data_IF_326125442078
#
_entry.id   IF_326125442078
#
_cell.length_a   1.000
_cell.length_b   1.000
_cell.length_c   1.000
_cell.angle_alpha   90.00
_cell.angle_beta   90.00
_cell.angle_gamma   90.00
#
_symmetry.space_group_name_H-M   'P 1'
#
loop_
_entity.id
_entity.type
_entity.pdbx_description
1 polymer ?
#
# COMPACT_ATOMS: atom_id res chain seq x y z
N UNK A 1 15.04 13.08 15.32
CA UNK A 1 14.77 11.42 14.47
C UNK A 1 15.52 12.18 13.48
N UNK A 2 16.04 11.12 12.64
CA UNK A 2 16.93 11.23 11.49
C UNK A 2 15.90 10.93 9.76
N UNK A 3 16.51 11.07 9.25
CA UNK A 3 15.67 11.16 7.69
C UNK A 3 15.08 9.55 7.66
N UNK A 4 16.26 8.68 8.18
CA UNK A 4 15.93 7.31 7.54
C UNK A 4 14.84 6.51 8.34
N UNK A 5 14.10 7.04 9.69
CA UNK A 5 12.88 6.98 10.63
C UNK A 5 11.79 7.51 9.90
N UNK A 6 12.07 8.57 9.35
CA UNK A 6 10.70 8.94 8.73
C UNK A 6 10.01 8.33 7.45
N UNK A 7 11.38 7.85 6.32
CA UNK A 7 11.14 6.89 5.43
C UNK A 7 10.71 5.72 6.08
N UNK A 8 10.77 5.12 7.23
CA UNK A 8 10.57 3.84 7.68
C UNK A 8 8.94 3.77 8.37
N UNK A 9 8.53 4.78 8.98
CA UNK A 9 6.99 4.72 8.98
C UNK A 9 6.27 5.51 7.71
N UNK A 10 6.61 6.08 7.20
CA UNK A 10 6.22 6.26 5.11
C UNK A 10 5.78 4.90 4.83
N UNK A 11 7.01 3.87 4.89
CA UNK A 11 6.52 2.46 3.81
C UNK A 11 5.92 2.30 4.62
N UNK A 12 5.80 1.95 6.28
CA UNK A 12 4.68 1.06 6.86
C UNK A 12 3.70 1.31 6.78
N UNK A 13 3.13 2.82 6.69
CA UNK A 13 2.04 3.37 6.45
C UNK A 13 1.36 2.34 4.75
N UNK A 14 2.46 2.83 3.94
CA UNK A 14 2.09 2.06 2.39
C UNK A 14 1.82 0.97 2.58
N UNK A 15 2.78 0.35 3.43
CA UNK A 15 2.90 -1.44 3.15
C UNK A 15 1.50 -2.02 3.57
N UNK A 16 1.06 -1.08 4.81
CA UNK A 16 -0.43 -1.29 5.92
C UNK A 16 -1.62 -1.05 4.71
N UNK A 17 -1.11 -0.35 4.11
CA UNK A 17 -2.95 0.06 3.02
C UNK A 17 -2.84 -0.70 1.31
N UNK A 18 -1.26 -1.38 1.36
CA UNK A 18 -1.02 -2.42 0.64
C UNK A 18 -1.82 -4.09 1.14
N UNK A 19 -1.63 -4.10 2.49
CA UNK A 19 -1.51 -5.25 2.87
C UNK A 19 -3.09 -5.29 3.37
N UNK A 20 -4.05 -4.44 3.37
CA UNK A 20 -5.27 -4.57 3.90
C UNK A 20 -6.48 -6.54 4.02
N UNK A 21 -6.14 -6.86 2.75
CA UNK A 21 -6.21 -8.50 2.43
C UNK A 21 -5.62 -9.44 3.94
N UNK A 22 -4.96 -9.28 4.46
CA UNK A 22 -4.47 -10.03 5.53
C UNK A 22 -5.05 -9.59 7.05
N UNK A 23 -6.03 -8.41 7.07
CA UNK A 23 -6.26 -8.36 8.49
C UNK A 23 -8.05 -8.28 7.90
N UNK A 24 -8.55 -7.56 6.83
CA UNK A 24 -9.81 -8.09 6.52
C UNK A 24 -10.33 -9.02 5.13
N UNK A 25 -10.66 -10.24 5.71
CA UNK A 25 -10.98 -11.56 4.71
C UNK A 25 -12.11 -11.27 4.13
N UNK A 26 -12.41 -11.67 3.06
CA UNK A 26 -13.83 -11.66 2.33
C UNK A 26 -14.39 -12.60 2.85
N UNK A 27 -13.84 -13.90 3.35
CA UNK A 27 -14.62 -15.29 3.18
C UNK A 27 -15.68 -15.17 5.11
N UNK A 28 -15.23 -13.91 5.89
CA UNK A 28 -15.72 -13.51 7.57
C UNK A 28 -17.05 -13.01 7.25
N UNK A 29 -17.85 -13.40 8.37
CA UNK A 29 -19.18 -13.05 8.66
C UNK A 29 -18.87 -11.25 8.70
N UNK A 30 -20.01 -10.78 8.27
CA UNK A 30 -20.51 -9.02 7.50
C UNK A 30 -20.12 -8.51 8.87
N UNK A 31 -20.50 -9.15 9.78
CA UNK A 31 -19.58 -8.38 11.58
C UNK A 31 -18.90 -8.61 11.62
N UNK A 32 -17.84 -9.54 11.78
CA UNK A 32 -16.74 -9.69 11.42
C UNK A 32 -15.82 -9.47 11.12
N UNK A 33 -16.06 -9.05 9.61
CA UNK A 33 -15.41 -7.93 8.75
C UNK A 33 -15.56 -6.69 8.57
N UNK A 34 -16.35 -6.04 9.27
CA UNK A 34 -16.53 -4.59 9.79
C UNK A 34 -15.93 -4.11 11.17
N UNK A 35 -15.74 -5.19 12.20
CA UNK A 35 -15.45 -5.11 13.13
C UNK A 35 -13.59 -5.07 12.93
N UNK A 36 -13.06 -5.75 12.06
CA UNK A 36 -11.55 -5.87 11.88
C UNK A 36 -11.72 -4.84 10.82
N UNK A 37 -12.55 -4.14 10.20
CA UNK A 37 -12.32 -2.73 9.39
C UNK A 37 -11.70 -1.75 9.94
N UNK A 38 -12.61 -1.78 11.09
CA UNK A 38 -12.34 -0.56 12.32
C UNK A 38 -11.56 -0.67 13.25
N UNK A 39 -10.95 -2.01 13.19
CA UNK A 39 -9.56 -2.54 14.16
C UNK A 39 -8.22 -1.63 13.01
N UNK A 40 -8.21 -1.91 11.66
CA UNK A 40 -7.79 -1.96 10.51
C UNK A 40 -7.12 -0.63 10.53
N UNK A 41 -8.44 0.11 10.79
CA UNK A 41 -8.53 1.77 10.41
C UNK A 41 -7.66 2.35 11.63
N UNK A 42 -8.24 2.39 12.85
CA UNK A 42 -7.62 2.97 14.29
C UNK A 42 -5.96 2.07 13.79
N UNK A 43 -5.99 1.04 13.35
CA UNK A 43 -4.12 0.98 13.70
C UNK A 43 -3.34 1.93 12.55
N UNK A 44 -3.99 1.89 11.12
CA UNK A 44 -4.03 3.20 10.45
C UNK A 44 -3.75 4.48 10.64
N UNK A 45 -4.93 4.93 11.22
CA UNK A 45 -4.95 6.70 11.90
C UNK A 45 -3.67 6.47 12.95
N UNK A 46 -3.55 5.73 13.58
CA UNK A 46 -2.56 5.97 14.87
C UNK A 46 -1.24 5.72 13.96
N UNK A 47 -0.75 4.75 12.85
CA UNK A 47 0.32 5.12 11.82
C UNK A 47 0.69 6.95 11.59
N UNK A 48 -0.59 6.74 10.84
CA UNK A 48 -0.32 8.29 10.16
C UNK A 48 -0.57 9.57 11.27
N UNK A 49 -0.96 9.64 12.31
CA UNK A 49 -0.69 10.53 13.42
C UNK A 49 0.70 10.47 13.81
N UNK A 50 0.78 9.38 14.25
CA UNK A 50 2.47 9.08 14.71
C UNK A 50 3.27 9.76 13.10
N UNK A 51 3.18 9.47 12.36
CA UNK A 51 4.06 10.24 11.14
C UNK A 51 3.70 11.58 11.09
N UNK A 52 2.74 12.17 11.31
CA UNK A 52 2.25 13.40 11.38
C UNK A 52 3.19 13.99 12.57
N UNK A 53 2.89 14.12 13.66
CA UNK A 53 3.85 14.21 15.04
C UNK A 53 5.09 14.41 14.73
N UNK A 54 5.91 13.22 14.14
CA UNK A 54 6.92 13.36 13.75
C UNK A 54 7.49 14.21 12.77
N UNK A 55 6.58 15.05 11.69
CA UNK A 55 6.93 15.37 10.34
C UNK A 55 6.93 16.96 11.01
N UNK A 56 5.93 17.67 12.04
CA UNK A 56 6.27 18.69 12.96
C UNK A 56 7.00 19.28 13.47
N UNK A 57 7.32 18.53 13.76
CA UNK A 57 8.66 19.27 14.28
C UNK A 57 10.03 19.98 13.24
N UNK A 58 9.52 19.30 12.17
CA UNK A 58 10.62 19.72 11.18
C UNK A 58 10.26 20.54 9.92
N UNK A 59 8.73 20.98 9.92
CA UNK A 59 8.19 21.16 8.38
C UNK A 59 6.73 21.92 8.70
N UNK A 60 6.82 22.86 8.05
CA UNK A 60 5.67 24.23 7.86
C UNK A 60 4.20 23.44 7.91
N UNK A 61 3.06 23.50 8.34
CA UNK A 61 2.07 23.28 7.71
C UNK A 61 1.54 23.10 6.06
N UNK A 62 2.35 23.61 5.83
CA UNK A 62 2.16 23.69 3.93
C UNK A 62 2.59 22.79 3.60
N UNK A 63 3.78 22.54 4.45
CA UNK A 63 4.69 20.89 3.59
C UNK A 63 4.33 19.45 4.06
N UNK A 64 3.67 19.91 5.49
CA UNK A 64 2.80 19.34 6.14
C UNK A 64 1.74 18.33 5.35
N UNK A 65 0.77 19.46 4.70
CA UNK A 65 0.23 18.69 3.79
C UNK A 65 0.55 18.51 2.60
N UNK A 66 1.51 18.89 1.71
CA UNK A 66 2.09 18.05 0.34
C UNK A 66 2.40 16.51 1.14
N UNK A 67 3.33 16.40 2.02
CA UNK A 67 3.24 14.76 2.78
C UNK A 67 2.19 14.17 2.64
N UNK A 68 1.13 14.45 3.76
CA UNK A 68 0.29 13.81 4.32
C UNK A 68 -0.69 13.08 3.47
N UNK A 69 -1.68 14.77 2.84
CA UNK A 69 -2.75 14.20 1.88
C UNK A 69 -2.59 13.51 0.62
N UNK A 70 -1.07 13.06 0.14
CA UNK A 70 -1.05 11.78 -1.34
C UNK A 70 -1.08 10.68 -0.74
N UNK A 71 -0.62 10.80 0.50
CA UNK A 71 -0.54 9.62 1.52
C UNK A 71 -1.76 8.74 1.88
N UNK A 72 -2.46 9.62 2.94
CA UNK A 72 -3.68 9.69 3.32
C UNK A 72 -4.84 9.08 2.19
N UNK A 73 -5.09 9.84 0.83
CA UNK A 73 -5.51 9.76 -0.31
C UNK A 73 -5.14 8.97 -0.87
N UNK A 74 -4.25 8.10 -0.55
CA UNK A 74 -3.56 6.36 -1.58
C UNK A 74 -4.25 5.41 -0.61
N UNK A 75 -4.26 5.55 0.79
CA UNK A 75 -4.63 4.80 2.10
C UNK A 75 -5.94 4.69 1.72
N UNK A 76 -6.80 5.42 1.24
CA UNK A 76 -8.29 5.73 0.89
C UNK A 76 -8.91 4.90 -0.55
N UNK A 77 -7.79 5.25 -0.60
CA UNK A 77 -7.87 4.35 -2.54
C UNK A 77 -7.97 2.87 -2.45
N UNK A 78 -6.40 2.53 -1.52
CA UNK A 78 -6.44 0.93 -1.65
C UNK A 78 -7.40 0.28 -0.73
N UNK A 79 -8.08 0.94 0.27
CA UNK A 79 -9.22 0.45 1.09
C UNK A 79 -10.03 0.40 -0.13
N UNK A 80 -10.66 1.46 -0.38
CA UNK A 80 -12.08 1.03 -1.14
C UNK A 80 -12.06 0.78 -2.43
N UNK A 81 -10.67 0.41 -2.93
CA UNK A 81 -11.10 -0.30 -3.98
C UNK A 81 -10.52 -2.23 -4.03
N UNK A 82 -10.27 -2.18 -2.47
CA UNK A 82 -10.56 -3.79 -1.83
C UNK A 82 -11.71 -3.76 -1.58
N UNK A 83 -12.59 -3.36 -1.17
CA UNK A 83 -14.11 -3.04 -0.68
C UNK A 83 -15.08 -3.15 -1.68
N UNK A 84 -14.33 -2.40 -2.78
CA UNK A 84 -15.54 -2.71 -4.06
C UNK A 84 -15.25 -4.40 -5.02
N UNK A 85 -13.68 -4.59 -5.03
CA UNK A 85 -13.84 -5.56 -5.88
C UNK A 85 -14.05 -6.95 -4.98
N UNK A 86 -14.67 -6.73 -3.85
CA UNK A 86 -15.07 -7.84 -2.66
C UNK A 86 -16.79 -7.71 -2.84
N UNK A 87 -17.46 -8.94 -3.70
CA UNK A 87 -18.73 -8.14 -3.11
C UNK A 87 -19.54 -8.68 -1.55
N UNK A 88 -18.85 -9.40 -1.18
CA UNK A 88 -19.59 -9.31 0.64
C UNK A 88 -19.17 -8.61 1.32
N UNK A 89 -18.00 -7.36 1.06
CA UNK A 89 -17.77 -6.26 1.45
C UNK A 89 -17.96 -5.11 0.93
N UNK A 90 -18.76 -4.97 0.02
CA UNK A 90 -19.44 -4.18 -0.59
C UNK A 90 -20.43 -2.77 0.13
N UNK A 91 -21.07 -3.23 1.47
CA UNK A 91 -21.77 -3.03 2.34
C UNK A 91 -20.65 -2.54 3.57
N UNK A 92 -19.87 -2.90 3.59
CA UNK A 92 -18.88 -2.43 4.99
C UNK A 92 -18.51 -0.79 4.39
N UNK A 93 -19.52 0.20 5.55
CA UNK A 93 -19.12 1.49 5.14
C UNK A 93 -17.45 1.58 5.51
N UNK A 94 -15.92 2.56 4.49
CA UNK A 94 -14.93 2.78 5.02
C UNK A 94 -15.39 4.27 5.26
N UNK A 95 -14.95 4.99 6.30
CA UNK A 95 -14.91 6.37 6.64
C UNK A 95 -13.73 6.82 6.05
N UNK A 96 -13.92 7.53 5.06
CA UNK A 96 -12.51 8.04 4.73
C UNK A 96 -11.46 9.06 5.68
N UNK A 97 -10.41 8.68 5.00
CA UNK A 97 -9.44 9.33 6.19
C UNK A 97 -9.18 10.66 5.18
N UNK A 98 -9.30 11.08 4.30
CA UNK A 98 -8.95 12.63 3.81
C UNK A 98 -10.68 13.02 4.02
N UNK A 99 -11.57 13.05 4.62
CA UNK A 99 -12.74 13.67 5.05
C UNK A 99 -11.93 14.18 6.99
N UNK A 100 -11.42 13.02 7.53
CA UNK A 100 -11.42 12.96 9.18
C UNK A 100 -9.88 14.07 9.10
N UNK A 101 -8.85 13.87 8.00
CA UNK A 101 -7.72 14.82 8.40
C UNK A 101 -7.73 15.69 7.86
N UNK A 102 -8.44 16.16 6.65
CA UNK A 102 -8.24 17.25 5.83
C UNK A 102 -9.85 17.84 5.93
N UNK A 103 -10.88 17.24 5.96
CA UNK A 103 -12.42 17.58 5.04
C UNK A 103 -12.41 17.30 4.15
N UNK A 104 -11.95 17.21 3.08
CA UNK A 104 -11.90 16.57 1.96
C UNK A 104 -12.71 15.22 1.47
N UNK A 105 -12.65 15.04 0.28
CA UNK A 105 -13.58 13.83 -0.56
C UNK A 105 -12.65 13.44 -2.07
N UNK A 106 -11.97 14.74 -2.47
CA UNK A 106 -11.45 14.71 -3.89
C UNK A 106 -10.19 14.48 -4.22
N UNK A 107 -9.54 13.20 -3.09
CA UNK A 107 -8.16 12.95 -3.14
C UNK A 107 -7.37 12.66 -4.38
N UNK A 108 -8.33 11.80 -5.22
CA UNK A 108 -8.11 11.07 -6.13
C UNK A 108 -8.06 12.47 -7.22
N UNK A 109 -8.36 13.97 -7.37
CA UNK A 109 -8.26 15.11 -8.37
C UNK A 109 -7.46 15.65 -7.74
N UNK A 110 -7.43 15.76 -6.09
CA UNK A 110 -6.58 17.21 -5.88
C UNK A 110 -4.77 16.71 -5.93
N UNK A 111 -5.03 15.54 -5.91
CA UNK A 111 -3.50 14.49 -5.82
C UNK A 111 -2.63 15.19 -7.19
N UNK A 112 -3.16 15.10 -8.00
CA UNK A 112 -2.89 15.45 -9.36
C UNK A 112 -2.64 16.74 -9.67
N UNK A 113 -3.64 17.69 -8.93
CA UNK A 113 -3.47 19.22 -8.92
C UNK A 113 -2.17 19.78 -8.40
N UNK A 114 -1.70 18.93 -7.19
CA UNK A 114 -1.07 18.91 -6.49
C UNK A 114 0.31 19.03 -7.44
N UNK A 115 0.52 17.87 -7.93
CA UNK A 115 1.43 17.72 -9.12
C UNK A 115 1.78 18.70 -10.35
N UNK A 116 0.30 19.04 -10.88
CA UNK A 116 0.54 20.19 -11.31
C UNK A 116 1.17 21.52 -11.25
N UNK A 117 0.70 22.01 -9.47
CA UNK A 117 1.48 22.95 -9.14
C UNK A 117 2.45 22.64 -8.97
N UNK A 118 3.27 21.72 -8.50
CA UNK A 118 4.72 21.31 -8.31
C UNK A 118 5.05 21.74 -9.64
N UNK A 119 5.26 21.15 -10.87
CA UNK A 119 5.72 21.13 -11.90
C UNK A 119 5.69 22.47 -12.69
N UNK A 120 4.47 23.13 -12.81
CA UNK A 120 4.52 24.50 -12.58
C UNK A 120 5.22 25.55 -12.49
N UNK A 121 5.82 25.49 -10.98
CA UNK A 121 6.97 26.02 -10.00
C UNK A 121 5.72 26.88 -9.56
N UNK A 122 4.61 27.01 -9.26
CA UNK A 122 3.61 27.64 -8.56
C UNK A 122 3.91 27.97 -6.91
N UNK A 123 4.31 26.32 -6.07
CA UNK A 123 4.30 25.85 -5.58
C UNK A 123 5.83 24.89 -4.76
N UNK A 124 7.03 26.12 -4.39
CA UNK A 124 8.40 25.74 -3.93
C UNK A 124 8.31 24.82 -2.94
N UNK A 125 8.41 23.23 -2.95
CA UNK A 125 8.25 22.58 -2.19
C UNK A 125 9.74 21.75 -2.32
N UNK A 126 9.81 21.48 -0.95
CA UNK A 126 11.47 20.22 -1.02
C UNK A 126 11.38 18.77 -1.72
N UNK A 127 12.79 18.21 -2.13
CA UNK A 127 12.72 17.52 -3.37
C UNK A 127 11.53 15.99 -2.83
N UNK A 128 12.24 15.96 -1.29
CA UNK A 128 10.84 14.67 -1.10
C UNK A 128 9.71 14.55 -1.19
N UNK A 129 9.28 15.39 -1.85
CA UNK A 129 8.17 15.53 -2.02
C UNK A 129 7.60 14.91 -3.30
N UNK A 130 8.07 15.43 -4.03
CA UNK A 130 8.29 14.90 -5.97
C UNK A 130 8.40 13.39 -5.88
N UNK A 131 9.20 12.58 -4.85
CA UNK A 131 10.00 11.60 -4.56
C UNK A 131 8.68 10.71 -3.99
N UNK A 132 8.48 11.08 -3.09
CA UNK A 132 7.20 10.29 -2.26
C UNK A 132 5.74 10.56 -3.35
N UNK A 133 5.27 11.19 -3.52
CA UNK A 133 4.35 11.35 -4.71
C UNK A 133 4.85 10.30 -6.14
N UNK A 134 5.96 10.62 -6.47
CA UNK A 134 6.56 9.53 -7.69
C UNK A 134 6.65 8.12 -7.12
N UNK A 135 6.67 8.10 -5.80
CA UNK A 135 6.41 6.29 -5.26
C UNK A 135 5.29 6.24 -5.31
N UNK A 136 4.12 6.60 -4.89
CA UNK A 136 2.86 6.61 -4.87
C UNK A 136 2.53 6.40 -6.06
N UNK A 137 2.36 7.15 -6.77
CA UNK A 137 2.08 6.38 -8.68
C UNK A 137 2.79 4.93 -8.85
N UNK A 138 4.00 4.94 -8.62
CA UNK A 138 4.68 3.77 -9.28
C UNK A 138 4.38 2.64 -7.72
N UNK A 139 3.85 2.90 -6.81
CA UNK A 139 2.57 1.77 -5.92
C UNK A 139 1.43 1.58 -6.76
N UNK A 140 1.04 1.97 -7.22
CA UNK A 140 -0.15 1.98 -8.18
C UNK A 140 -1.33 2.71 -7.97
N UNK A 141 -1.03 3.97 -7.12
CA UNK A 141 -1.90 5.14 -6.72
C UNK A 141 -3.00 5.92 -8.63
N UNK A 142 -3.72 5.65 -8.71
CA UNK A 142 -4.62 6.39 -10.00
C UNK A 142 -5.96 7.37 -10.16
N UNK A 143 -6.01 7.67 -8.51
CA UNK A 143 -7.03 9.00 -8.22
C UNK A 143 -7.76 8.86 -9.24
N UNK A 144 -8.32 10.24 -10.01
CA UNK A 144 -9.34 10.17 -11.15
C UNK A 144 -9.35 9.62 -12.34
N UNK A 145 -7.99 8.91 -12.55
CA UNK A 145 -7.49 8.12 -13.37
C UNK A 145 -7.90 6.42 -13.42
N UNK A 146 -8.62 5.88 -12.00
CA UNK A 146 -9.20 4.65 -11.64
C UNK A 146 -9.78 3.82 -12.58
N UNK A 147 -10.86 4.85 -13.85
CA UNK A 147 -11.21 4.20 -14.62
C UNK A 147 -11.31 4.27 -16.17
N UNK A 148 -9.84 5.51 -16.61
CA UNK A 148 -9.79 5.34 -17.97
C UNK A 148 -8.17 6.07 -17.52
N UNK A 149 -7.53 6.21 -19.17
CA UNK A 149 -6.47 7.09 -19.34
C UNK A 149 -5.10 6.41 -18.31
N UNK A 150 -5.13 5.71 -17.84
CA UNK A 150 -3.84 5.62 -17.53
C UNK A 150 -2.30 5.54 -18.36
N UNK A 151 -2.13 6.46 -19.45
CA UNK A 151 -1.60 7.24 -20.18
C UNK A 151 -0.90 8.35 -19.75
N UNK A 152 -1.53 9.19 -19.10
CA UNK A 152 -1.44 10.28 -17.95
C UNK A 152 -1.12 10.07 -16.87
N UNK A 153 -0.93 8.82 -15.91
CA UNK A 153 -0.25 8.52 -15.40
C UNK A 153 1.30 8.62 -15.73
N UNK A 154 1.55 7.83 -16.43
CA UNK A 154 2.94 7.30 -17.08
C UNK A 154 3.58 8.97 -17.61
N UNK A 155 2.42 9.98 -17.71
CA UNK A 155 3.24 11.28 -18.49
C UNK A 155 3.81 11.92 -17.06
N UNK A 156 2.68 12.34 -15.80
CA UNK A 156 3.02 12.36 -14.77
C UNK A 156 4.06 11.75 -14.37
N UNK A 157 3.76 10.46 -14.15
CA UNK A 157 5.39 9.96 -13.29
C UNK A 157 6.91 10.31 -14.03
N UNK A 158 6.91 10.31 -15.80
CA UNK A 158 7.95 10.98 -16.99
C UNK A 158 8.30 12.24 -15.73
N UNK A 159 7.48 12.77 -15.95
CA UNK A 159 7.59 14.58 -15.66
C UNK A 159 8.37 14.91 -14.28
N UNK A 160 7.83 14.06 -13.37
CA UNK A 160 8.39 14.06 -11.73
C UNK A 160 9.69 13.45 -11.80
N UNK A 161 9.97 12.32 -13.21
CA UNK A 161 11.28 11.91 -12.62
C UNK A 161 12.57 13.05 -13.45
N UNK A 162 12.38 13.13 -14.46
CA UNK A 162 13.01 14.55 -15.06
C UNK A 162 13.12 15.78 -14.32
N UNK A 163 12.06 16.15 -13.18
CA UNK A 163 11.99 17.11 -12.37
C UNK A 163 12.82 16.64 -11.47
N UNK A 164 12.99 15.40 -10.70
CA UNK A 164 13.67 15.14 -10.06
C UNK A 164 15.24 14.72 -10.09
N UNK A 165 15.41 14.00 -10.82
CA UNK A 165 16.95 14.11 -11.89
C UNK A 165 17.57 15.83 -12.24
N UNK A 166 17.13 16.42 -12.40
CA UNK A 166 16.99 17.97 -13.01
C UNK A 166 17.85 18.82 -11.46
N UNK A 167 16.66 18.58 -10.15
CA UNK A 167 16.97 18.56 -8.94
C UNK A 167 18.24 17.87 -7.82
N UNK A 168 18.31 16.98 -8.35
CA UNK A 168 19.07 15.82 -7.66
C UNK A 168 20.81 16.18 -8.32
N UNK A 169 20.96 16.79 -9.69
CA UNK A 169 22.24 17.19 -9.68
C UNK A 169 23.21 17.68 -8.42
N UNK A 170 22.66 17.78 -7.38
CA UNK A 170 23.21 17.98 -6.25
C UNK A 170 23.28 16.57 -5.32
N UNK A 171 25.04 16.15 -5.12
CA UNK A 171 25.08 14.62 -4.95
C UNK A 171 24.04 14.16 -3.33
N UNK A 172 23.52 15.12 -2.49
CA UNK A 172 23.14 14.64 -1.48
C UNK A 172 21.90 13.50 -1.80
N UNK A 173 21.00 14.06 -2.72
CA UNK A 173 19.47 13.64 -2.71
C UNK A 173 19.77 12.18 -3.20
N UNK A 174 20.97 12.02 -4.13
CA UNK A 174 20.87 10.39 -5.27
C UNK A 174 20.94 9.31 -4.15
N UNK A 175 22.43 9.92 -2.58
CA UNK A 175 22.24 8.30 -2.07
C UNK A 175 20.79 8.43 -1.12
N UNK A 176 20.05 9.21 -0.90
CA UNK A 176 18.50 9.32 -0.20
C UNK A 176 17.79 8.19 -1.34
N UNK A 177 17.81 8.64 -2.26
CA UNK A 177 16.75 8.03 -3.44
C UNK A 177 17.17 7.08 -3.53
N UNK A 178 18.32 6.67 -3.85
CA UNK A 178 19.22 5.20 -4.12
C UNK A 178 18.92 4.14 -3.07
N UNK A 179 19.15 4.65 -1.82
CA UNK A 179 18.97 3.99 -0.77
C UNK A 179 16.88 3.29 -0.44
N UNK A 180 16.23 4.40 -0.44
CA UNK A 180 14.91 4.12 -0.76
C UNK A 180 14.70 3.49 -1.42
N UNK A 181 14.81 3.32 -3.01
CA UNK A 181 14.52 2.56 -4.34
C UNK A 181 14.76 0.80 -3.89
N UNK A 182 16.08 1.28 -2.95
CA UNK A 182 16.89 -0.32 -2.90
C UNK A 182 16.21 -0.96 -1.68
N UNK A 183 16.00 -0.35 -0.95
CA UNK A 183 15.35 -0.34 0.46
C UNK A 183 13.63 -1.28 -0.10
N UNK A 184 12.99 -0.18 -0.90
CA UNK A 184 11.74 -0.59 -1.39
C UNK A 184 11.91 -2.31 -2.54
N UNK A 185 13.08 -2.15 -3.24
CA UNK A 185 13.07 -3.27 -4.14
C UNK A 185 13.83 -4.66 -3.10
N UNK A 186 14.44 -4.41 -2.19
CA UNK A 186 14.31 -5.70 -1.21
C UNK A 186 13.06 -6.04 -0.83
N UNK A 187 12.17 -4.92 -0.06
CA UNK A 187 10.99 -5.22 0.44
C UNK A 187 9.93 -5.98 -0.18
N UNK A 188 10.05 -5.37 -1.56
CA UNK A 188 9.27 -6.39 -2.52
C UNK A 188 10.13 -7.72 -3.22
N UNK A 189 11.26 -7.48 -2.70
CA UNK A 189 11.86 -9.14 -3.39
C UNK A 189 11.66 -10.07 -2.23
N UNK A 190 11.85 -9.59 -0.74
CA UNK A 190 11.47 -10.27 0.40
C UNK A 190 9.33 -10.68 0.60
N UNK A 191 9.25 -9.64 0.04
CA UNK A 191 7.52 -10.10 -0.32
C UNK A 191 7.44 -11.41 -1.36
N UNK A 192 8.07 -11.11 -2.59
CA UNK A 192 7.82 -11.68 -3.63
C UNK A 192 8.35 -13.52 -3.17
N UNK A 193 9.48 -13.52 -2.66
CA UNK A 193 9.83 -14.53 -2.01
C UNK A 193 8.98 -15.20 -1.20
N UNK A 194 8.51 -14.51 -0.10
CA UNK A 194 7.81 -15.08 0.93
C UNK A 194 6.40 -15.64 0.19
N UNK A 195 5.75 -14.96 -0.79
CA UNK A 195 4.67 -15.69 -1.49
C UNK A 195 5.22 -16.57 -2.58
N UNK A 196 6.24 -17.08 -3.05
CA UNK A 196 6.43 -18.21 -3.38
C UNK A 196 7.26 -19.14 -2.63
N UNK A 197 7.28 -18.94 -1.50
CA UNK A 197 7.54 -20.09 -0.61
C UNK A 197 6.34 -20.52 0.43
N UNK A 198 5.44 -19.52 0.17
CA UNK A 198 4.16 -20.26 0.49
C UNK A 198 3.05 -21.09 -0.35
N UNK A 199 3.32 -20.69 -1.60
CA UNK A 199 3.18 -21.70 -2.48
C UNK A 199 3.46 -22.95 -2.47
N UNK A 200 4.79 -22.83 -2.36
CA UNK A 200 5.69 -24.44 -2.67
C UNK A 200 5.16 -25.21 -1.26
N UNK A 201 4.88 -24.64 0.00
CA UNK A 201 4.43 -25.30 0.93
C UNK A 201 3.20 -25.78 0.81
N UNK A 202 1.72 -24.75 0.24
CA UNK A 202 0.73 -25.40 0.15
C UNK A 202 0.20 -26.43 -1.26
N UNK A 203 1.06 -26.34 -1.96
CA UNK A 203 1.49 -27.94 -2.68
C UNK A 203 1.76 -28.71 -2.36
N UNK A 204 3.36 -29.17 -1.73
CA UNK A 204 3.55 -29.90 -0.72
C UNK A 204 2.72 -30.77 0.19
N UNK A 205 2.06 -29.73 1.04
CA UNK A 205 0.95 -30.53 1.78
C UNK A 205 -0.30 -30.57 1.34
N UNK A 206 -0.85 -30.28 0.17
CA UNK A 206 -1.56 -31.13 -0.74
C UNK A 206 -0.94 -32.66 -0.71
N UNK A 207 -0.40 -32.70 -1.17
CA UNK A 207 0.71 -34.12 -1.60
C UNK A 207 0.85 -35.37 -0.95
N UNK A 208 1.13 -34.71 0.42
CA UNK A 208 1.22 -35.47 1.61
C UNK A 208 -0.17 -35.69 1.99
N UNK A 209 -1.07 -35.01 2.50
CA UNK A 209 -2.29 -35.11 2.50
C UNK A 209 -3.07 -36.23 1.27
N UNK A 210 -2.71 -36.30 0.43
CA UNK A 210 -3.14 -36.88 -0.87
C UNK A 210 -2.47 -38.25 -0.69
N UNK A 211 -0.98 -38.69 -0.33
CA UNK A 211 -0.47 -39.88 0.08
C UNK A 211 -0.72 -40.35 1.39
N UNK A 212 -1.15 -39.99 2.49
CA UNK A 212 -1.65 -40.43 3.35
C UNK A 212 -3.42 -41.22 3.39
N UNK A 213 -4.40 -40.37 2.12
CA UNK A 213 -5.46 -41.01 1.81
C UNK A 213 -5.08 -42.22 1.36
N UNK A 214 -4.74 -41.86 0.50
CA UNK A 214 -4.28 -43.18 -0.80
C UNK A 214 -3.74 -43.93 0.37
N UNK A 215 -2.76 -44.15 1.29
CA UNK A 215 -2.16 -45.26 1.91
C UNK A 215 -3.36 -45.89 2.74
N UNK A 216 -4.27 -44.77 3.58
CA UNK A 216 -5.00 -45.58 4.75
C UNK A 216 -6.10 -46.09 3.55
N UNK A 217 -6.41 -46.09 2.38
CA UNK A 217 -7.71 -46.61 1.57
C UNK A 217 -7.39 -47.93 1.39
N UNK A 218 -5.72 -47.92 0.75
CA UNK A 218 -5.45 -49.48 0.29
C UNK A 218 -5.43 -49.89 1.71
N UNK A 219 -4.76 -49.33 2.91
CA UNK A 219 -4.70 -50.37 4.01
C UNK A 219 -6.54 -50.81 4.54
N UNK A 220 -7.19 -50.26 3.95
CA UNK A 220 -8.62 -50.31 4.70
C UNK A 220 -9.20 -51.61 3.67
N UNK A 221 -8.78 -51.57 2.52
CA UNK A 221 -8.94 -52.68 0.75
C UNK A 221 -8.36 -53.97 1.75
N UNK A 222 -7.21 -53.96 1.97
CA UNK A 222 -6.27 -54.97 2.87
C UNK A 222 -7.23 -56.12 4.11
N UNK A 223 -7.41 -55.12 4.79
CA UNK A 223 -7.83 -55.15 6.14
C UNK A 223 -9.35 -56.15 5.74
N UNK A 224 -10.17 -55.52 5.07
CA UNK A 224 -11.39 -56.23 4.21
C UNK A 224 -11.02 -57.46 3.55
N UNK A 225 -9.83 -57.81 3.06
CA UNK A 225 -9.31 -59.14 2.30
C UNK A 225 -9.29 -60.18 2.70
N UNK A 226 -8.71 -59.77 4.72
CA UNK A 226 -8.15 -60.56 5.48
C UNK A 226 -9.49 -61.02 6.28
N UNK A 227 -10.18 -60.08 6.50
CA UNK A 227 -11.74 -60.67 7.20
C UNK A 227 -12.48 -61.46 6.20
N UNK A 228 -12.68 -61.91 5.51
CA UNK A 228 -13.32 -62.95 4.80
C UNK A 228 -12.58 -64.02 4.29
#
# INVERSE_FOLDING_TARGET
>A
MDHQTLWMLWLDIVQQAKDIKKYVHPELEKEKATDNLTIYRTVLVEKIECFKSNLEQKYSESILFYILFPLVSFCDEKVNLYLFNHMSLSKASWESLQTEFFQRRDGGEHFFRMIDAILAKEVKVPIVIPIQINLLLKEGFKGKYHLANQYNITLYEKKLETMIENESGCDVVNKGYENVLESLSIHQTLQSTKSRWSKRFLTKSYYISAAILGVAIVCSSYLFLILR
#
